data_IF_071179398624
#
_entry.id   IF_071179398624
#
_cell.length_a   1.000
_cell.length_b   1.000
_cell.length_c   1.000
_cell.angle_alpha   90.00
_cell.angle_beta   90.00
_cell.angle_gamma   90.00
#
_symmetry.space_group_name_H-M   'P 1'
#
loop_
_entity.id
_entity.type
_entity.pdbx_description
1 polymer ?
#
# COMPACT_ATOMS: atom_id res chain seq x y z
N UNK A 1 42.35 -15.18 -22.00
CA UNK A 1 41.65 -15.81 -21.53
C UNK A 1 41.49 -15.52 -20.14
N UNK A 2 40.85 -14.78 -20.01
CA UNK A 2 39.27 -15.20 -19.20
C UNK A 2 39.48 -15.64 -18.10
N UNK A 3 38.61 -15.60 -17.07
CA UNK A 3 37.51 -14.15 -16.65
C UNK A 3 37.78 -14.31 -15.32
N UNK A 4 37.33 -13.16 -14.49
CA UNK A 4 36.52 -13.01 -13.23
C UNK A 4 36.37 -14.04 -11.93
N UNK A 5 36.57 -13.94 -11.12
CA UNK A 5 36.09 -14.06 -9.74
C UNK A 5 36.60 -12.83 -8.80
N UNK A 6 36.27 -11.43 -9.32
CA UNK A 6 36.00 -10.59 -8.52
C UNK A 6 34.15 -10.72 -7.50
N UNK A 7 34.52 -11.72 -6.34
CA UNK A 7 32.95 -11.46 -5.84
C UNK A 7 32.27 -10.32 -5.86
N UNK A 8 31.29 -10.02 -6.71
CA UNK A 8 30.33 -8.77 -6.51
C UNK A 8 29.82 -8.69 -5.23
N UNK A 9 30.68 -8.27 -4.28
CA UNK A 9 30.11 -7.29 -3.16
C UNK A 9 28.72 -6.52 -3.80
N UNK A 10 28.06 -7.16 -3.61
CA UNK A 10 26.37 -6.14 -3.85
C UNK A 10 26.54 -5.27 -2.62
N UNK A 11 26.00 -3.64 -2.92
CA UNK A 11 26.22 -2.68 -1.96
C UNK A 11 24.98 -3.27 -1.32
N UNK A 12 25.20 -4.26 -0.10
CA UNK A 12 24.31 -3.34 1.23
C UNK A 12 23.82 -2.21 1.31
N UNK A 13 22.79 -1.79 0.81
CA UNK A 13 22.11 -0.33 1.31
C UNK A 13 22.81 0.55 0.21
N UNK A 14 21.54 1.20 -0.31
CA UNK A 14 21.96 2.44 -1.28
C UNK A 14 22.10 3.78 -0.50
N UNK A 15 23.49 3.81 -0.18
CA UNK A 15 23.74 4.95 0.68
C UNK A 15 23.12 6.16 0.01
N UNK A 16 22.29 7.12 0.67
CA UNK A 16 22.62 8.71 0.10
C UNK A 16 23.60 9.25 -0.67
N UNK A 17 22.62 9.83 -1.77
CA UNK A 17 23.31 10.15 -2.87
C UNK A 17 22.61 12.03 -2.46
N UNK A 18 22.22 12.54 -1.68
CA UNK A 18 22.15 13.52 -1.13
C UNK A 18 23.05 14.40 0.00
N UNK A 19 23.62 15.42 -0.02
CA UNK A 19 24.64 15.67 0.88
C UNK A 19 23.77 16.54 2.25
N UNK A 20 22.31 16.84 2.05
CA UNK A 20 21.40 17.24 2.33
C UNK A 20 19.77 16.65 3.02
N UNK A 21 19.75 16.39 4.07
CA UNK A 21 18.55 15.33 4.67
C UNK A 21 17.47 16.31 3.81
N UNK A 22 17.41 17.40 3.99
CA UNK A 22 16.18 18.34 3.45
C UNK A 22 15.73 18.02 1.83
N UNK A 23 17.12 18.28 1.14
CA UNK A 23 17.12 18.07 -0.39
C UNK A 23 16.62 16.63 -0.65
N UNK A 24 16.47 15.89 0.06
CA UNK A 24 16.42 14.42 -0.35
C UNK A 24 14.83 14.37 -0.02
N UNK A 25 14.15 15.25 1.45
CA UNK A 25 13.42 14.66 1.60
C UNK A 25 12.44 15.75 0.41
N UNK A 26 12.56 17.21 0.01
CA UNK A 26 12.11 17.84 -1.11
C UNK A 26 11.69 16.56 -2.26
N UNK A 27 13.25 16.49 -2.68
CA UNK A 27 13.26 15.40 -3.89
C UNK A 27 11.71 14.44 -3.44
N UNK A 28 12.31 13.87 -2.85
CA UNK A 28 10.90 12.32 -2.61
C UNK A 28 9.37 13.05 -2.67
N UNK A 29 9.28 13.83 -2.09
CA UNK A 29 7.96 14.55 -2.21
C UNK A 29 7.68 15.08 -3.61
N UNK A 30 8.78 15.80 -4.27
CA UNK A 30 8.39 16.31 -5.26
C UNK A 30 7.87 14.70 -6.53
N UNK A 31 8.79 13.67 -6.10
CA UNK A 31 8.57 12.61 -7.18
C UNK A 31 6.87 11.96 -7.33
N UNK A 32 6.69 11.63 -5.38
CA UNK A 32 5.51 11.10 -5.14
C UNK A 32 4.24 12.01 -5.53
N UNK A 33 4.54 13.47 -6.00
CA UNK A 33 3.33 14.37 -6.09
C UNK A 33 2.96 14.78 -8.08
N UNK A 34 4.71 14.23 -8.61
CA UNK A 34 4.47 13.88 -10.02
C UNK A 34 4.02 12.07 -10.07
N UNK A 35 3.79 11.35 -9.58
CA UNK A 35 2.95 10.40 -9.59
C UNK A 35 1.54 10.37 -9.24
N UNK A 36 1.62 11.15 -8.83
CA UNK A 36 -0.07 11.64 -8.58
C UNK A 36 -0.60 12.41 -9.37
N UNK A 37 -0.22 12.85 -9.94
CA UNK A 37 -0.35 13.45 -11.79
C UNK A 37 -0.86 12.96 -12.72
N UNK A 38 -0.07 11.51 -12.59
CA UNK A 38 -0.54 10.63 -13.65
C UNK A 38 -0.58 9.54 -13.46
N UNK A 39 -1.56 9.56 -12.29
CA UNK A 39 -3.09 8.69 -11.79
C UNK A 39 -2.00 6.83 -11.90
N UNK A 40 -0.48 6.91 -11.66
CA UNK A 40 -0.07 5.88 -11.54
C UNK A 40 -0.36 5.31 -9.42
N UNK A 41 -1.42 5.59 -9.93
CA UNK A 41 -2.00 4.75 -7.58
C UNK A 41 -1.08 3.84 -7.30
N UNK A 42 -0.82 2.54 -8.25
CA UNK A 42 -0.03 1.57 -7.16
C UNK A 42 1.72 1.98 -6.95
N UNK A 43 1.94 2.79 -7.98
CA UNK A 43 3.37 3.12 -8.08
C UNK A 43 3.11 4.66 -6.90
N UNK A 44 2.73 5.34 -6.99
CA UNK A 44 2.44 6.32 -5.74
C UNK A 44 2.38 5.74 -4.37
N UNK A 45 1.47 5.05 -4.71
CA UNK A 45 1.38 4.10 -2.90
C UNK A 45 2.59 3.58 -2.68
N UNK A 46 3.43 2.50 -3.39
CA UNK A 46 4.62 2.09 -3.36
C UNK A 46 5.91 3.17 -2.80
N UNK A 47 5.75 4.16 -3.21
CA UNK A 47 6.95 5.14 -2.88
C UNK A 47 6.25 6.21 -2.08
N UNK A 48 5.32 6.41 -1.44
CA UNK A 48 5.01 7.19 -0.24
C UNK A 48 5.43 6.17 0.73
N UNK A 49 4.85 4.55 0.72
CA UNK A 49 5.41 3.85 1.41
C UNK A 49 7.26 3.48 1.59
N UNK A 50 7.74 3.62 1.00
CA UNK A 50 9.21 3.75 0.66
C UNK A 50 9.70 4.71 0.91
N UNK A 51 8.88 5.95 1.10
CA UNK A 51 9.18 7.36 1.93
C UNK A 51 9.61 7.32 2.61
N UNK A 52 7.79 7.07 3.20
CA UNK A 52 7.81 6.95 4.90
C UNK A 52 8.73 6.40 5.70
N UNK A 53 9.69 5.02 5.40
CA UNK A 53 10.12 4.01 5.89
C UNK A 53 11.75 4.52 5.96
N UNK A 54 12.00 5.53 5.12
CA UNK A 54 13.28 5.88 4.70
C UNK A 54 13.86 7.37 5.92
N UNK A 55 12.27 8.16 5.71
CA UNK A 55 12.23 8.81 6.58
C UNK A 55 12.27 8.42 8.55
N UNK A 56 11.68 7.69 8.62
CA UNK A 56 11.87 6.79 10.28
C UNK A 56 12.55 6.29 10.23
N UNK A 57 13.75 5.73 9.40
CA UNK A 57 15.01 5.31 9.81
C UNK A 57 15.80 6.43 9.68
N UNK A 58 15.93 7.54 9.06
CA UNK A 58 16.95 8.85 9.38
C UNK A 58 16.68 9.84 10.36
N UNK A 59 15.47 9.59 11.14
CA UNK A 59 14.79 9.77 12.57
C UNK A 59 15.66 9.20 13.08
N UNK A 60 15.37 7.51 13.18
CA UNK A 60 16.06 6.77 14.14
C UNK A 60 17.52 6.64 14.35
N UNK A 61 18.15 6.76 12.85
CA UNK A 61 19.81 6.89 13.40
C UNK A 61 20.32 8.43 13.73
N UNK A 62 19.01 9.38 13.97
CA UNK A 62 19.24 10.48 14.34
C UNK A 62 20.14 11.07 13.19
N UNK A 63 20.10 10.80 11.64
CA UNK A 63 20.50 11.72 10.85
C UNK A 63 19.42 13.09 10.35
N UNK A 64 18.10 13.01 11.21
CA UNK A 64 17.35 13.85 11.39
C UNK A 64 17.40 14.42 13.09
N UNK A 65 17.91 15.00 13.36
CA UNK A 65 17.53 15.51 14.88
C UNK A 65 16.33 15.87 15.57
N UNK A 66 15.43 14.93 16.09
CA UNK A 66 14.18 15.57 16.38
C UNK A 66 13.88 15.64 17.90
N UNK A 67 15.01 15.29 19.25
CA UNK A 67 15.05 14.55 20.02
C UNK A 67 14.02 15.98 21.18
N UNK A 68 14.83 16.89 20.72
CA UNK A 68 14.34 18.11 21.45
C UNK A 68 12.81 18.92 20.94
N UNK A 69 11.97 18.30 19.86
CA UNK A 69 10.94 18.96 19.32
C UNK A 69 9.65 17.88 19.01
N UNK A 70 9.09 17.66 20.18
CA UNK A 70 8.09 16.73 19.78
C UNK A 70 7.07 16.99 19.20
N UNK A 71 6.76 18.54 18.74
CA UNK A 71 6.10 18.58 17.66
C UNK A 71 6.33 18.43 16.12
N UNK A 72 7.58 17.79 16.32
CA UNK A 72 7.83 18.19 14.74
C UNK A 72 7.91 15.92 14.73
N UNK A 73 7.83 15.27 15.59
CA UNK A 73 7.62 13.87 16.00
C UNK A 73 6.25 13.47 14.54
N UNK A 74 7.19 12.34 13.99
CA UNK A 74 6.24 11.49 13.12
C UNK A 74 4.76 10.64 13.40
N UNK A 75 3.55 11.78 13.12
CA UNK A 75 2.60 10.88 13.37
C UNK A 75 2.25 9.48 12.79
N UNK A 76 2.76 8.51 14.46
CA UNK A 76 2.97 7.11 14.69
C UNK A 76 1.66 6.74 14.28
N UNK A 77 0.10 7.20 14.28
CA UNK A 77 -0.99 6.55 14.13
C UNK A 77 -1.44 6.66 12.80
N UNK A 78 -1.25 7.82 12.09
CA UNK A 78 -0.79 7.67 10.50
C UNK A 78 0.15 6.80 10.09
N UNK A 79 1.23 6.22 10.39
CA UNK A 79 1.74 5.64 9.77
C UNK A 79 1.83 3.79 9.98
N UNK A 80 0.74 3.76 11.16
CA UNK A 80 0.41 2.37 11.60
C UNK A 80 -1.16 2.32 10.31
N UNK A 81 -1.55 3.40 10.53
CA UNK A 81 -3.02 3.18 9.29
C UNK A 81 -2.22 2.99 7.77
N UNK A 82 -1.06 3.76 7.25
CA UNK A 82 -0.55 4.01 6.11
C UNK A 82 0.11 1.95 6.50
N UNK A 83 0.42 1.91 7.03
CA UNK A 83 0.73 0.11 7.08
C UNK A 83 0.19 -0.70 6.85
N UNK A 84 -1.10 -0.35 7.50
CA UNK A 84 -2.28 -1.68 7.06
C UNK A 84 -2.91 -1.31 5.95
N UNK A 85 -3.33 0.05 5.33
CA UNK A 85 -3.52 -0.11 4.02
C UNK A 85 -2.60 -0.71 2.91
N UNK A 86 -1.63 -0.55 2.79
CA UNK A 86 -0.39 -0.81 1.87
C UNK A 86 0.25 -2.37 2.09
N UNK A 87 0.45 -2.77 3.33
CA UNK A 87 1.12 -4.79 3.64
C UNK A 87 -0.64 -5.19 3.96
N UNK A 88 -1.39 -4.72 4.40
CA UNK A 88 -2.38 -5.30 4.61
C UNK A 88 -3.33 -5.24 6.18
N UNK A 89 -4.55 -6.30 6.63
CA UNK A 89 -5.39 -5.52 8.03
C UNK A 89 -6.29 -4.67 7.84
N UNK A 90 -6.63 -4.37 6.83
CA UNK A 90 -8.01 -3.54 6.84
C UNK A 90 -9.23 -4.50 6.57
N UNK A 91 -10.44 -3.99 7.18
CA UNK A 91 -11.60 -4.43 6.63
C UNK A 91 -12.59 -3.32 6.73
N UNK A 92 -13.99 -3.84 5.84
CA UNK A 92 -14.71 -3.46 5.39
C UNK A 92 -16.08 -4.56 6.13
N UNK A 93 -17.16 -3.42 7.11
CA UNK A 93 -18.07 -3.61 7.83
C UNK A 93 -19.17 -3.54 7.10
N UNK A 94 -20.25 -4.27 6.90
CA UNK A 94 -21.44 -3.94 6.36
C UNK A 94 -22.38 -4.01 7.03
N UNK A 95 -22.72 -2.77 7.44
CA UNK A 95 -23.91 -2.30 8.81
C UNK A 95 -25.47 -2.35 8.35
N UNK A 96 -26.45 -3.26 8.91
CA UNK A 96 -27.74 -3.52 7.88
C UNK A 96 -28.53 -2.61 9.07
N UNK A 97 -29.88 -1.78 8.22
CA UNK A 97 -30.90 -1.25 8.95
C UNK A 97 -31.51 -2.74 9.74
N UNK A 98 -31.50 -4.17 9.48
CA UNK A 98 -32.63 -4.48 10.11
C UNK A 98 -31.62 -6.18 10.14
N UNK A 99 -31.84 -6.73 11.19
CA UNK A 99 -31.53 -8.34 11.90
C UNK A 99 -31.25 -9.41 10.82
N UNK A 100 -32.35 -9.29 9.93
CA UNK A 100 -32.43 -10.02 8.42
C UNK A 100 -31.89 -9.75 7.41
N UNK A 101 -30.86 -8.35 7.54
CA UNK A 101 -29.52 -8.15 6.51
C UNK A 101 -30.00 -7.82 5.16
N UNK A 102 -31.86 -7.24 4.86
CA UNK A 102 -32.14 -7.34 3.74
C UNK A 102 -31.47 -5.40 3.14
N UNK A 103 -31.61 -4.66 4.22
CA UNK A 103 -31.24 -3.10 3.37
C UNK A 103 -30.13 -3.06 4.24
N UNK A 104 -28.63 -2.58 3.88
CA UNK A 104 -27.65 -2.10 3.85
C UNK A 104 -27.56 -0.20 4.56
N UNK A 105 -27.39 -0.62 5.94
CA UNK A 105 -27.46 0.95 6.11
C UNK A 105 -26.14 1.88 6.09
N UNK A 106 -25.33 1.15 6.26
CA UNK A 106 -23.49 1.89 5.43
C UNK A 106 -22.44 0.52 5.43
N UNK A 107 -21.36 1.73 5.05
CA UNK A 107 -20.15 0.73 5.59
C UNK A 107 -19.00 1.27 6.50
N UNK A 108 -18.58 0.24 6.82
CA UNK A 108 -17.47 1.38 8.35
C UNK A 108 -15.87 0.24 7.60
N UNK A 109 -14.84 1.10 7.41
CA UNK A 109 -13.74 0.88 7.06
C UNK A 109 -13.03 1.03 8.64
N UNK A 110 -12.54 -0.19 8.67
CA UNK A 110 -11.55 -0.29 10.23
C UNK A 110 -10.28 -1.07 9.82
N UNK A 111 -9.28 -0.58 10.75
CA UNK A 111 -7.71 -1.11 10.66
C UNK A 111 -7.55 -2.14 11.75
N UNK A 112 -8.66 -2.68 12.05
CA UNK A 112 -8.38 -3.86 12.92
C UNK A 112 -10.04 -4.68 12.82
N UNK A 113 -9.63 -5.74 13.09
CA UNK A 113 -10.93 -7.04 13.09
C UNK A 113 -11.86 -6.48 14.02
N UNK A 114 -12.94 -6.35 13.64
CA UNK A 114 -14.66 -5.94 14.93
C UNK A 114 -14.72 -6.97 15.75
N UNK A 115 -14.51 -7.67 16.98
CA UNK A 115 -15.12 -8.29 17.58
C UNK A 115 -16.14 -8.63 17.76
N UNK A 116 -17.33 -7.83 17.42
CA UNK A 116 -18.76 -7.77 17.63
C UNK A 116 -19.40 -7.49 16.73
N UNK A 117 -19.27 -7.67 15.70
CA UNK A 117 -19.77 -8.03 14.75
C UNK A 117 -19.91 -9.78 14.16
N UNK A 118 -20.75 -9.87 13.32
CA UNK A 118 -20.85 -11.32 12.59
C UNK A 118 -19.66 -11.28 11.68
N UNK A 119 -18.75 -12.76 11.85
CA UNK A 119 -18.18 -12.78 10.32
C UNK A 119 -18.03 -12.69 8.64
N UNK A 120 -19.45 -13.03 8.67
CA UNK A 120 -20.49 -12.66 7.25
C UNK A 120 -20.55 -11.56 6.98
N UNK A 121 -20.04 -10.42 8.27
CA UNK A 121 -20.57 -9.34 7.40
C UNK A 121 -18.98 -7.87 7.30
N UNK A 122 -18.04 -9.44 7.94
CA UNK A 122 -17.07 -8.58 7.66
C UNK A 122 -15.96 -9.06 6.65
N UNK A 123 -15.69 -8.26 5.56
CA UNK A 123 -15.11 -8.15 4.69
C UNK A 123 -13.37 -7.63 4.67
N UNK A 124 -12.24 -8.90 5.01
CA UNK A 124 -10.75 -8.37 4.93
C UNK A 124 -10.60 -8.07 3.50
N UNK A 125 -10.09 -6.53 3.53
CA UNK A 125 -9.63 -5.88 2.54
C UNK A 125 -7.96 -6.18 1.62
N UNK A 126 -8.35 -6.96 0.52
CA UNK A 126 -6.91 -6.93 0.01
C UNK A 126 -5.77 -5.49 0.45
N UNK A 127 -4.58 -5.92 0.40
CA UNK A 127 -3.70 -4.88 0.48
C UNK A 127 -3.52 -3.98 -0.27
N UNK A 128 -3.20 -3.14 -0.51
CA UNK A 128 -2.84 -2.08 -1.79
C UNK A 128 -2.23 -2.27 -2.63
N UNK A 129 -0.95 -3.12 -2.15
CA UNK A 129 0.13 -4.30 -2.67
C UNK A 129 -0.23 -5.48 -3.50
N UNK A 130 -1.19 -5.81 -2.83
CA UNK A 130 -1.66 -7.59 -3.10
C UNK A 130 -2.79 -7.29 -4.38
N UNK A 131 -3.37 -5.73 -4.33
CA UNK A 131 -4.53 -5.46 -5.35
C UNK A 131 -3.88 -4.90 -6.61
N UNK A 132 -2.44 -4.29 -6.42
CA UNK A 132 -2.09 -4.47 -8.13
C UNK A 132 -1.81 -5.49 -8.90
N UNK A 133 -2.43 -5.20 -10.34
CA UNK A 133 -3.01 -6.25 -11.09
C UNK A 133 -1.57 -7.07 -11.60
N UNK A 134 -2.25 -8.49 -11.85
CA UNK A 134 -0.48 -9.32 -12.11
C UNK A 134 -0.67 -9.27 -13.85
N UNK A 135 -1.67 -8.52 -14.73
CA UNK A 135 -1.41 -8.12 -16.19
C UNK A 135 -2.27 -6.76 -16.07
N UNK A 136 -1.68 -6.33 -17.72
CA UNK A 136 -2.46 -5.14 -18.01
C UNK A 136 -3.70 -5.35 -18.08
N UNK A 137 -4.39 -4.21 -17.55
CA UNK A 137 -5.88 -4.28 -17.99
C UNK A 137 -6.60 -3.81 -18.94
N UNK A 138 -7.39 -4.76 -19.68
CA UNK A 138 -7.82 -4.41 -20.96
C UNK A 138 -8.88 -3.25 -20.90
N UNK A 139 -10.07 -2.81 -21.60
CA UNK A 139 -11.05 -2.20 -21.12
C UNK A 139 -12.07 -3.63 -21.17
N UNK A 140 -12.45 -4.83 -22.07
CA UNK A 140 -12.46 -5.40 -21.96
C UNK A 140 -12.98 -6.77 -21.22
N UNK A 141 -11.50 -6.90 -20.12
CA UNK A 141 -11.71 -7.89 -19.52
C UNK A 141 -12.70 -7.32 -18.33
N UNK A 142 -13.25 -8.66 -18.25
CA UNK A 142 -14.90 -8.69 -17.66
C UNK A 142 -14.20 -8.89 -15.53
N UNK A 143 -13.30 -9.62 -16.00
CA UNK A 143 -12.27 -9.77 -14.33
C UNK A 143 -10.69 -9.70 -14.35
N UNK A 144 -10.41 -8.87 -13.31
CA UNK A 144 -8.89 -8.48 -12.93
C UNK A 144 -8.15 -9.57 -12.24
N UNK A 145 -7.31 -10.04 -12.78
CA UNK A 145 -6.16 -10.93 -11.68
C UNK A 145 -5.72 -10.19 -11.08
N UNK A 146 -5.39 -10.51 -9.42
CA UNK A 146 -4.60 -9.97 -8.63
C UNK A 146 -4.09 -10.89 -7.71
N UNK A 147 -2.82 -10.35 -6.95
CA UNK A 147 -2.17 -11.22 -6.03
C UNK A 147 -2.85 -11.59 -4.97
N UNK A 148 -3.61 -10.92 -4.22
CA UNK A 148 -4.05 -11.38 -3.13
C UNK A 148 -5.44 -12.70 -3.71
N UNK A 149 -5.70 -13.72 -3.07
CA UNK A 149 -7.14 -14.52 -2.36
C UNK A 149 -8.15 -13.75 -2.18
N UNK A 150 -8.86 -13.40 -2.79
CA UNK A 150 -10.19 -12.93 -1.81
C UNK A 150 -11.57 -14.29 -2.07
N UNK A 151 -11.92 -14.08 -1.27
CA UNK A 151 -12.99 -15.30 -1.23
C UNK A 151 -14.36 -14.91 -2.21
N UNK A 152 -14.70 -15.86 -2.94
CA UNK A 152 -15.57 -16.07 -4.04
C UNK A 152 -16.98 -15.05 -4.29
N UNK A 153 -17.86 -15.03 -2.78
CA UNK A 153 -19.09 -14.00 -2.35
C UNK A 153 -18.18 -12.69 -2.49
N UNK A 154 -17.42 -12.51 -2.17
CA UNK A 154 -16.78 -10.89 -2.35
C UNK A 154 -16.35 -10.73 -3.53
N UNK A 155 -15.67 -11.66 -4.05
CA UNK A 155 -15.06 -11.16 -5.22
C UNK A 155 -15.79 -10.50 -6.88
N UNK A 156 -17.24 -11.44 -6.50
CA UNK A 156 -17.89 -11.40 -7.62
C UNK A 156 -19.28 -11.47 -7.09
N UNK A 157 -19.46 -10.33 -5.93
CA UNK A 157 -20.97 -10.07 -5.31
C UNK A 157 -21.86 -9.11 -6.29
N UNK A 158 -22.90 -9.62 -6.62
CA UNK A 158 -23.89 -8.95 -7.17
C UNK A 158 -23.86 -10.03 -8.64
N UNK A 159 -23.42 -10.44 -9.21
CA UNK A 159 -23.18 -11.42 -10.37
C UNK A 159 -24.03 -12.68 -10.22
N UNK A 160 -24.59 -13.36 -10.85
CA UNK A 160 -24.98 -14.59 -10.74
C UNK A 160 -24.19 -15.79 -11.57
N UNK A 161 -24.34 -17.48 -10.79
CA UNK A 161 -23.43 -17.94 -11.15
C UNK A 161 -23.06 -18.46 -12.16
N UNK A 162 -24.26 -18.67 -13.06
CA UNK A 162 -24.14 -18.92 -14.83
C UNK A 162 -23.28 -17.82 -15.30
N UNK A 163 -23.26 -16.63 -15.48
CA UNK A 163 -22.40 -15.35 -15.46
C UNK A 163 -21.02 -15.67 -15.24
N UNK A 164 -20.47 -15.85 -13.80
CA UNK A 164 -19.31 -16.00 -13.53
C UNK A 164 -18.31 -17.41 -14.09
N UNK A 165 -18.97 -18.56 -14.14
CA UNK A 165 -18.70 -19.59 -14.92
C UNK A 165 -18.47 -19.12 -16.56
N UNK A 166 -19.32 -18.71 -17.08
CA UNK A 166 -19.18 -18.24 -18.34
C UNK A 166 -18.38 -17.35 -18.86
N UNK A 167 -18.28 -16.18 -18.42
CA UNK A 167 -17.74 -15.14 -18.59
C UNK A 167 -15.96 -15.21 -17.49
N UNK A 168 -16.06 -15.18 -16.13
CA UNK A 168 -14.72 -15.91 -15.42
C UNK A 168 -14.04 -16.83 -15.79
N UNK A 169 -14.47 -18.03 -16.74
CA UNK A 169 -14.07 -19.33 -17.82
C UNK A 169 -13.80 -19.98 -16.21
N UNK A 170 -14.45 -20.07 -14.96
CA UNK A 170 -14.25 -20.93 -14.04
C UNK A 170 -14.79 -22.17 -14.52
N UNK A 171 -14.09 -22.93 -15.68
CA UNK A 171 -14.62 -24.35 -16.46
C UNK A 171 -13.32 -25.35 -15.92
N UNK A 172 -13.58 -26.53 -16.14
CA UNK A 172 -12.49 -27.50 -16.18
C UNK A 172 -13.20 -28.28 -17.89
N UNK A 173 -12.10 -28.28 -18.81
CA UNK A 173 -12.59 -28.78 -19.94
C UNK A 173 -11.70 -30.38 -19.85
N UNK A 174 -13.04 -31.71 -19.93
CA UNK A 174 -12.37 -33.13 -20.18
C UNK A 174 -13.06 -32.96 -21.64
N UNK A 175 -12.58 -35.01 -21.77
CA UNK A 175 -12.39 -35.20 -23.64
C UNK A 175 -14.22 -35.23 -23.82
N UNK A 176 -15.01 -35.16 -22.73
CA UNK A 176 -16.20 -35.58 -22.77
C UNK A 176 -17.14 -34.66 -22.80
N UNK A 177 -16.63 -33.09 -22.30
CA UNK A 177 -17.24 -32.06 -22.34
C UNK A 177 -16.68 -30.82 -21.43
N UNK A 178 -17.54 -29.53 -20.99
CA UNK A 178 -16.86 -28.95 -20.04
C UNK A 178 -18.34 -28.75 -18.74
N UNK A 179 -17.14 -29.29 -17.88
CA UNK A 179 -18.03 -29.11 -16.31
C UNK A 179 -17.30 -27.88 -15.24
N UNK A 180 -18.49 -27.59 -14.67
CA UNK A 180 -17.91 -26.01 -13.73
C UNK A 180 -17.30 -26.22 -12.67
N UNK A 181 -16.04 -25.98 -12.18
CA UNK A 181 -15.43 -26.31 -11.16
C UNK A 181 -15.68 -25.93 -9.81
N UNK A 182 -16.74 -25.36 -9.51
CA UNK A 182 -17.55 -25.26 -8.16
C UNK A 182 -18.83 -25.40 -8.70
N UNK A 183 -19.78 -25.72 -7.59
CA UNK A 183 -21.65 -25.63 -7.68
C UNK A 183 -21.98 -24.45 -7.27
N UNK A 184 -22.56 -23.84 -7.56
CA UNK A 184 -23.85 -22.99 -7.21
C UNK A 184 -23.66 -22.37 -5.98
N UNK A 185 -23.79 -23.06 -4.73
CA UNK A 185 -24.31 -23.64 -3.05
C UNK A 185 -22.92 -23.28 -2.88
N UNK A 186 -21.44 -23.54 -3.72
CA UNK A 186 -19.93 -23.00 -2.82
C UNK A 186 -20.07 -21.30 -2.91
N UNK A 187 -20.59 -20.81 -4.58
CA UNK A 187 -20.24 -19.18 -3.74
C UNK A 187 -20.61 -18.32 -2.84
N UNK A 188 -21.16 -19.41 -1.85
CA UNK A 188 -21.30 -18.50 -1.07
C UNK A 188 -20.42 -18.59 0.39
N UNK A 189 -19.53 -19.52 0.30
CA UNK A 189 -18.59 -20.12 1.02
C UNK A 189 -17.13 -19.44 1.06
N UNK A 190 -16.89 -19.20 2.83
CA UNK A 190 -15.97 -18.27 2.73
C UNK A 190 -14.99 -18.75 2.58
N UNK A 191 -14.36 -20.74 2.42
CA UNK A 191 -13.21 -21.61 2.04
C UNK A 191 -12.62 -21.64 0.82
N UNK A 192 -13.88 -20.90 -0.32
CA UNK A 192 -13.75 -20.80 -1.64
C UNK A 192 -12.88 -19.66 -1.97
N UNK A 193 -11.79 -19.28 -2.24
CA UNK A 193 -10.97 -18.08 -2.97
C UNK A 193 -10.80 -17.65 -4.26
N UNK A 194 -10.48 -16.72 -5.03
CA UNK A 194 -9.90 -16.59 -6.13
C UNK A 194 -8.98 -15.69 -6.35
N UNK A 195 -7.82 -15.61 -6.96
CA UNK A 195 -7.13 -14.26 -7.45
C UNK A 195 -7.69 -13.78 -8.68
N UNK A 196 -8.83 -14.25 -9.45
CA UNK A 196 -9.80 -13.42 -10.94
C UNK A 196 -10.78 -12.66 -9.99
N UNK A 197 -11.10 -10.87 -9.76
CA UNK A 197 -12.19 -10.72 -8.89
C UNK A 197 -12.76 -9.44 -10.12
N UNK A 198 -14.25 -9.23 -9.79
CA UNK A 198 -14.89 -8.37 -11.05
C UNK A 198 -14.30 -7.17 -10.99
N UNK A 199 -14.39 -6.32 -12.06
CA UNK A 199 -13.93 -5.06 -12.23
C UNK A 199 -14.31 -4.17 -11.42
N UNK A 200 -15.78 -4.64 -10.89
CA UNK A 200 -16.59 -3.52 -9.92
C UNK A 200 -15.79 -4.02 -8.57
N UNK A 201 -15.94 -4.67 -8.26
CA UNK A 201 -15.21 -5.31 -6.66
C UNK A 201 -13.66 -4.47 -6.63
N UNK A 202 -12.82 -4.46 -7.60
CA UNK A 202 -11.49 -4.30 -7.94
C UNK A 202 -11.30 -2.31 -7.58
N UNK A 203 -13.04 -2.27 -8.44
CA UNK A 203 -12.89 -0.35 -8.41
C UNK A 203 -12.94 0.41 -7.06
N UNK A 204 -14.24 -0.75 -6.73
CA UNK A 204 -14.80 -0.34 -5.52
C UNK A 204 -13.91 -0.44 -4.42
N UNK A 205 -13.01 -1.61 -4.45
CA UNK A 205 -11.66 -1.85 -3.52
C UNK A 205 -10.74 -0.77 -3.18
N UNK A 206 -10.47 -0.64 -4.52
CA UNK A 206 -9.62 0.69 -4.91
C UNK A 206 -10.00 1.78 -4.44
N UNK A 207 -10.78 2.20 -5.08
CA UNK A 207 -11.53 3.61 -4.50
C UNK A 207 -11.36 3.79 -3.05
N UNK A 208 -11.93 2.88 -2.43
CA UNK A 208 -12.20 2.77 -0.71
C UNK A 208 -10.51 2.58 -0.32
N UNK A 209 -9.82 1.83 -0.42
CA UNK A 209 -8.36 1.84 0.02
C UNK A 209 -7.57 3.01 -0.47
N UNK A 210 -7.97 3.83 -1.79
CA UNK A 210 -7.33 4.94 -1.76
C UNK A 210 -7.80 6.25 -1.29
N UNK A 211 -9.11 6.12 -0.70
CA UNK A 211 -9.72 7.58 0.46
C UNK A 211 -8.77 7.58 1.41
N UNK A 212 -8.86 6.33 2.05
CA UNK A 212 -8.14 6.54 3.55
C UNK A 212 -6.64 6.54 3.07
N UNK A 213 -5.73 5.85 2.27
CA UNK A 213 -4.24 6.08 1.86
C UNK A 213 -4.47 7.28 2.00
N UNK A 214 -4.79 8.21 0.76
CA UNK A 214 -5.08 9.84 0.74
C UNK A 214 -4.80 10.60 2.21
N UNK A 215 -5.71 10.51 3.12
CA UNK A 215 -5.89 10.79 4.43
C UNK A 215 -4.99 11.24 5.48
N UNK A 216 -4.09 9.63 5.05
CA UNK A 216 -3.01 9.76 6.34
C UNK A 216 -2.00 10.00 5.61
N UNK A 217 -1.68 9.69 4.47
CA UNK A 217 -0.41 10.16 3.72
C UNK A 217 -0.42 11.97 3.73
N UNK A 218 -1.87 12.48 3.42
CA UNK A 218 -2.10 14.12 4.02
C UNK A 218 -1.42 14.19 5.86
N UNK A 219 -2.01 13.74 6.46
CA UNK A 219 -1.21 13.70 7.74
C UNK A 219 0.46 13.97 7.53
N UNK A 220 1.00 12.76 7.09
CA UNK A 220 2.87 12.60 7.23
C UNK A 220 3.23 14.06 6.32
N UNK A 221 2.55 13.77 5.17
CA UNK A 221 3.07 14.85 4.17
C UNK A 221 2.64 16.39 4.89
N UNK A 222 2.17 17.05 5.89
CA UNK A 222 1.94 18.32 6.79
C UNK A 222 3.64 17.72 7.36
N UNK A 223 3.85 16.81 8.15
CA UNK A 223 4.40 16.64 9.22
C UNK A 223 5.93 16.40 8.75
N UNK A 224 6.11 15.57 7.51
CA UNK A 224 7.75 15.85 6.71
C UNK A 224 7.75 17.43 6.13
N UNK A 225 6.58 18.38 6.30
CA UNK A 225 7.07 19.63 5.38
C UNK A 225 7.48 20.42 6.53
N UNK A 226 7.08 20.75 7.65
CA UNK A 226 7.56 20.60 9.13
C UNK A 226 9.15 20.79 9.33
N UNK A 227 9.03 19.51 9.18
CA UNK A 227 10.58 19.05 9.63
C UNK A 227 11.55 19.90 8.59
N UNK A 228 11.59 19.48 7.38
CA UNK A 228 12.33 19.94 6.13
C UNK A 228 11.93 21.58 6.61
N UNK A 229 11.01 22.56 6.98
CA UNK A 229 11.41 23.70 7.52
C UNK A 229 11.85 23.54 8.51
N UNK A 230 12.19 23.31 9.80
CA UNK A 230 13.28 23.01 10.38
C UNK A 230 14.16 23.35 9.97
N UNK A 231 14.70 22.05 9.26
CA UNK A 231 16.03 21.71 8.94
C UNK A 231 16.38 22.89 7.82
N UNK A 232 15.77 23.79 6.96
CA UNK A 232 16.50 24.71 6.08
C UNK A 232 16.13 26.13 6.92
N UNK A 233 16.05 25.96 8.33
CA UNK A 233 15.94 27.61 9.27
C UNK A 233 17.35 27.14 10.29
N UNK A 234 17.19 25.63 10.08
CA UNK A 234 18.69 25.47 11.32
C UNK A 234 19.82 24.83 9.95
N UNK A 235 20.71 26.33 10.16
CA UNK A 235 22.38 26.36 9.20
C UNK A 235 22.79 25.36 9.08
N UNK A 236 23.25 24.06 8.71
CA UNK A 236 23.55 23.07 8.47
C UNK A 236 25.23 23.24 9.30
N UNK A 237 25.40 22.86 10.45
CA UNK A 237 25.97 22.16 11.00
C UNK A 237 27.32 21.28 10.25
N UNK A 238 28.04 21.76 9.13
CA UNK A 238 29.02 20.98 7.96
C UNK A 238 29.76 20.41 9.63
N UNK A 239 29.69 19.18 9.74
CA UNK A 239 30.96 18.83 9.98
C UNK A 239 32.00 18.69 9.48
N UNK A 240 32.30 20.11 9.30
CA UNK A 240 34.14 20.22 9.14
C UNK A 240 35.17 19.73 10.20
N UNK A 241 35.51 18.03 9.76
CA UNK A 241 36.56 17.71 10.61
C UNK A 241 37.81 17.35 9.81
N UNK A 242 38.07 18.54 9.08
CA UNK A 242 39.60 18.44 8.66
C UNK A 242 40.03 20.12 8.10
N UNK A 243 40.22 20.57 9.24
CA UNK A 243 41.69 21.62 8.93
C UNK A 243 42.08 21.84 10.99
N UNK A 244 42.88 21.26 11.35
CA UNK A 244 43.44 21.42 12.23
C UNK A 244 45.11 22.21 11.09
N UNK A 245 45.01 23.63 11.88
CA UNK A 245 46.39 24.42 11.43
C UNK A 245 47.45 23.64 12.10
N UNK A 246 48.53 23.19 11.31
CA UNK A 246 49.65 22.74 11.28
C UNK A 246 50.47 24.23 11.13
N UNK A 247 50.18 24.89 11.59
CA UNK A 247 51.45 26.10 11.76
C UNK A 247 51.95 26.46 13.10
N UNK A 248 53.06 25.53 13.47
CA UNK A 248 53.97 26.11 14.20
C UNK A 248 54.85 26.30 13.75
N UNK A 249 55.96 27.74 13.30
CA UNK A 249 57.47 27.35 13.51
C UNK A 249 58.03 27.18 14.86
N UNK A 250 58.36 26.73 14.82
CA UNK A 250 60.44 26.71 15.40
C UNK A 250 60.80 25.32 15.12
#
# INVERSE_FOLDING_TARGET
MTDHEQEHKQPKSVLWHSSNPSDFLKQNMGMIQANSLYNNEFLQASEVWKFTNQVIELVNQNVIDLRKKPELELNQDAISKLDKIYNGGCFLVTNYVDDNRFKIKSWSFLYHYPMNVSPDDVQELPSMKSLNPTKTIDSKDWAISIRASIPFRFAFAGYDYSTIIQQGNFIQKFSDGIVARFEEHDLNALHLTTHDVSKKYFNTTLEVLKKFWLQQWIILFANIHKIIEHLDKGSFQTFDKSEKSLVSKD
#
